data_IF_957685644665
#
_entry.id   IF_957685644665
#
_cell.length_a   1.000
_cell.length_b   1.000
_cell.length_c   1.000
_cell.angle_alpha   90.00
_cell.angle_beta   90.00
_cell.angle_gamma   90.00
#
_symmetry.space_group_name_H-M   'P 1'
#
loop_
_entity.id
_entity.type
_entity.pdbx_description
1 polymer ?
#
# COMPACT_ATOMS: atom_id res chain seq x y z
N UNK A 1 -16.32 -0.03 -21.12
CA UNK A 1 -14.94 -0.12 -21.10
C UNK A 1 -14.33 0.89 -20.61
N UNK A 2 -14.49 2.06 -21.19
CA UNK A 2 -13.65 3.19 -20.68
C UNK A 2 -13.36 3.85 -19.29
N UNK A 3 -14.80 4.14 -18.85
CA UNK A 3 -14.55 4.01 -17.43
C UNK A 3 -14.47 3.05 -16.38
N UNK A 4 -14.00 1.77 -17.20
CA UNK A 4 -13.34 0.51 -16.18
C UNK A 4 -11.65 0.77 -15.92
N UNK A 5 -11.39 1.17 -16.84
CA UNK A 5 -9.74 1.11 -17.14
C UNK A 5 -9.47 2.81 -16.37
N UNK A 6 -10.28 3.83 -16.55
CA UNK A 6 -9.86 5.18 -15.71
C UNK A 6 -10.11 4.64 -14.24
N UNK A 7 -11.11 4.21 -13.33
CA UNK A 7 -11.17 3.59 -12.34
C UNK A 7 -10.28 2.57 -11.68
N UNK A 8 -9.63 1.58 -12.57
CA UNK A 8 -8.38 0.95 -12.32
C UNK A 8 -6.94 1.42 -11.96
N UNK A 9 -6.89 2.62 -13.16
CA UNK A 9 -5.76 3.25 -12.75
C UNK A 9 -6.06 4.59 -11.69
N UNK A 10 -7.43 5.01 -11.28
CA UNK A 10 -7.87 6.05 -10.12
C UNK A 10 -6.81 5.40 -9.04
N UNK A 11 -7.49 3.79 -8.71
CA UNK A 11 -6.55 2.83 -7.92
C UNK A 11 -5.76 2.51 -7.89
N UNK A 12 -4.69 2.35 -9.13
CA UNK A 12 -3.71 1.96 -9.28
C UNK A 12 -3.38 0.05 -8.66
N UNK A 13 -4.98 0.04 -9.14
CA UNK A 13 -4.99 -1.93 -9.05
C UNK A 13 -5.21 -2.85 -10.23
N UNK A 14 -4.50 -3.87 -10.28
CA UNK A 14 -4.03 -4.65 -11.62
C UNK A 14 -5.64 -5.10 -11.41
N UNK A 15 -6.22 -5.97 -12.81
CA UNK A 15 -7.46 -6.00 -12.92
C UNK A 15 -7.84 -6.99 -12.28
N UNK A 16 -7.31 -8.42 -12.30
CA UNK A 16 -7.41 -9.15 -11.38
C UNK A 16 -7.98 -8.28 -9.90
N UNK A 17 -6.88 -7.86 -9.18
CA UNK A 17 -7.18 -7.06 -7.90
C UNK A 17 -8.77 -6.00 -8.17
N UNK A 18 -8.62 -5.78 -9.10
CA UNK A 18 -10.44 -4.81 -8.74
C UNK A 18 -11.28 -5.98 -9.38
N UNK A 19 -11.52 -7.07 -10.10
CA UNK A 19 -12.40 -8.03 -10.42
C UNK A 19 -12.96 -8.34 -8.97
N UNK A 20 -11.40 -9.16 -8.25
CA UNK A 20 -11.52 -9.39 -7.19
C UNK A 20 -12.17 -8.53 -5.76
N UNK A 21 -12.37 -7.52 -5.36
CA UNK A 21 -13.15 -6.02 -4.48
C UNK A 21 -14.49 -6.60 -5.59
N UNK A 22 -14.39 -5.96 -6.67
CA UNK A 22 -16.23 -5.89 -7.57
C UNK A 22 -17.23 -7.22 -6.98
N UNK A 23 -16.24 -8.46 -6.89
CA UNK A 23 -17.09 -9.78 -7.02
C UNK A 23 -17.54 -9.99 -5.38
N UNK A 24 -16.18 -9.58 -4.64
CA UNK A 24 -16.43 -10.05 -3.22
C UNK A 24 -17.51 -8.94 -2.49
N UNK A 25 -17.40 -7.53 -2.95
CA UNK A 25 -18.36 -6.33 -2.69
C UNK A 25 -20.03 -7.12 -3.06
N UNK A 26 -20.01 -8.26 -3.98
CA UNK A 26 -21.54 -8.86 -4.05
C UNK A 26 -22.09 -9.56 -2.84
N UNK A 27 -21.28 -9.97 -1.81
CA UNK A 27 -21.54 -10.93 -0.80
C UNK A 27 -21.44 -10.45 0.13
N UNK A 28 -20.22 -9.68 0.36
CA UNK A 28 -20.15 -8.85 2.02
C UNK A 28 -18.38 -7.76 2.07
N UNK A 29 -18.35 -7.28 3.41
CA UNK A 29 -17.02 -6.85 3.30
C UNK A 29 -15.92 -7.47 2.76
N UNK A 30 -14.94 -5.86 2.13
CA UNK A 30 -14.02 -6.96 1.52
C UNK A 30 -12.68 -6.04 2.21
N UNK A 31 -11.38 -6.57 2.70
CA UNK A 31 -10.72 -6.22 3.24
C UNK A 31 -9.63 -5.47 2.27
N UNK A 32 -9.01 -4.38 2.50
CA UNK A 32 -8.23 -4.11 1.56
C UNK A 32 -6.43 -3.40 2.93
N UNK A 33 -6.02 -4.89 2.80
CA UNK A 33 -4.33 -4.34 3.54
C UNK A 33 -3.35 -3.61 2.93
N UNK A 34 -2.96 -3.05 3.47
CA UNK A 34 -2.32 -1.56 3.23
C UNK A 34 -0.97 -1.44 4.19
N UNK A 35 0.07 -1.91 3.93
CA UNK A 35 1.11 -2.21 5.27
C UNK A 35 1.43 -1.02 5.89
N UNK A 36 1.02 0.12 5.46
CA UNK A 36 1.68 1.62 6.26
C UNK A 36 0.46 2.84 6.56
N UNK A 37 0.30 3.36 7.50
CA UNK A 37 0.18 4.71 7.25
C UNK A 37 1.23 5.83 7.24
N UNK A 38 1.08 7.03 6.59
CA UNK A 38 2.54 7.70 6.79
C UNK A 38 3.75 7.23 6.21
N UNK A 39 4.20 6.21 5.74
CA UNK A 39 5.82 6.00 5.32
C UNK A 39 6.66 7.11 4.53
N UNK A 40 7.31 7.60 4.96
CA UNK A 40 8.40 8.28 4.15
C UNK A 40 8.48 7.48 3.09
N UNK A 41 8.10 8.37 2.07
CA UNK A 41 8.03 7.89 0.50
C UNK A 41 9.60 6.95 -0.03
N UNK A 42 9.10 5.56 -0.13
CA UNK A 42 10.36 5.20 -0.73
C UNK A 42 10.39 5.63 -2.17
N UNK A 43 11.91 6.10 -2.49
CA UNK A 43 11.74 6.52 -3.47
C UNK A 43 12.22 5.39 -4.82
N UNK A 44 11.48 6.17 -6.06
CA UNK A 44 11.98 5.19 -7.25
C UNK A 44 12.22 5.63 -8.51
N UNK A 45 12.46 5.28 -9.38
CA UNK A 45 12.85 5.91 -10.66
C UNK A 45 11.24 6.35 -11.26
N UNK A 46 10.61 7.07 -11.76
CA UNK A 46 9.72 8.11 -12.34
C UNK A 46 9.77 6.90 -13.70
N UNK A 47 10.80 7.20 -14.43
CA UNK A 47 10.65 6.19 -15.97
C UNK A 47 10.70 4.64 -15.67
N UNK A 48 11.23 4.07 -15.10
CA UNK A 48 11.47 2.29 -15.40
C UNK A 48 11.56 1.93 -13.87
N UNK A 49 10.70 2.46 -13.09
CA UNK A 49 10.17 1.96 -11.53
C UNK A 49 10.81 1.27 -10.79
N UNK A 50 12.55 1.32 -11.15
CA UNK A 50 13.47 0.87 -10.29
C UNK A 50 13.94 1.72 -9.20
N UNK A 51 13.94 0.97 -7.98
CA UNK A 51 13.94 1.42 -6.42
C UNK A 51 14.92 2.13 -6.47
N UNK A 52 14.91 2.80 -5.97
CA UNK A 52 16.25 4.24 -5.22
C UNK A 52 16.72 3.45 -4.04
N UNK A 53 18.14 3.37 -4.18
CA UNK A 53 19.01 2.92 -3.12
C UNK A 53 20.30 3.66 -2.99
N UNK A 54 20.51 3.42 -1.77
CA UNK A 54 21.60 4.02 -1.06
C UNK A 54 23.33 3.19 -1.74
N UNK A 55 24.17 4.57 -2.23
CA UNK A 55 25.09 3.72 -2.92
C UNK A 55 26.38 3.41 -1.98
N UNK A 56 25.81 3.90 -0.39
CA UNK A 56 26.92 3.48 0.19
C UNK A 56 26.24 1.98 1.49
N UNK A 57 25.07 1.66 1.43
CA UNK A 57 25.06 0.96 2.33
C UNK A 57 23.44 -0.03 1.52
N UNK A 58 23.53 0.39 0.18
CA UNK A 58 22.13 -0.06 -0.70
C UNK A 58 20.72 -0.27 0.14
N UNK A 59 20.67 0.73 1.21
CA UNK A 59 19.41 1.01 1.86
C UNK A 59 18.45 1.46 1.11
N UNK A 60 17.51 1.93 1.48
CA UNK A 60 16.14 2.91 0.84
C UNK A 60 16.78 4.09 1.04
N UNK A 61 16.28 4.66 0.03
CA UNK A 61 16.30 6.37 -0.43
C UNK A 61 14.80 6.94 0.28
N UNK A 62 14.63 7.81 1.09
CA UNK A 62 13.55 8.48 1.08
C UNK A 62 13.41 10.11 0.90
N UNK A 63 12.28 10.27 0.80
CA UNK A 63 12.19 11.64 0.59
C UNK A 63 11.94 12.73 1.69
N UNK A 64 12.17 13.55 1.82
CA UNK A 64 12.06 14.76 3.17
C UNK A 64 10.65 15.71 2.13
N UNK A 65 9.82 16.32 3.45
CA UNK A 65 8.77 16.55 3.28
C UNK A 65 8.91 18.06 2.83
N UNK A 66 10.47 18.75 2.87
CA UNK A 66 10.95 20.37 1.89
C UNK A 66 10.99 20.18 0.62
N UNK A 67 11.12 18.64 -0.11
CA UNK A 67 11.05 18.44 -1.39
C UNK A 67 12.65 18.81 -2.20
N UNK A 68 13.60 18.90 -1.60
CA UNK A 68 14.86 18.34 -2.07
C UNK A 68 16.27 16.80 -1.74
N UNK A 69 16.09 17.35 -0.62
CA UNK A 69 16.88 16.20 -0.15
C UNK A 69 16.32 14.53 0.20
N UNK A 70 16.87 13.72 -0.33
CA UNK A 70 16.93 12.15 -0.37
C UNK A 70 17.54 11.91 1.24
N UNK A 71 17.36 10.82 1.95
CA UNK A 71 18.16 10.56 3.21
C UNK A 71 17.71 8.79 3.04
N UNK A 72 19.51 8.37 2.94
CA UNK A 72 19.02 6.70 3.58
C UNK A 72 18.32 6.68 4.51
N UNK A 73 17.34 6.00 4.83
CA UNK A 73 16.31 5.32 5.92
C UNK A 73 17.29 4.29 7.18
N UNK A 74 18.35 3.66 6.63
CA UNK A 74 19.26 2.61 7.31
C UNK A 74 20.27 3.80 7.83
N UNK A 75 21.33 4.34 7.19
CA UNK A 75 22.79 4.70 7.45
C UNK A 75 22.50 6.48 7.86
N UNK A 76 21.31 7.21 7.93
CA UNK A 76 21.01 8.47 7.68
C UNK A 76 21.78 9.34 6.25
N UNK A 77 22.35 8.61 5.64
CA UNK A 77 23.56 9.18 5.02
C UNK A 77 22.34 9.86 3.79
N UNK A 78 22.93 11.76 3.72
CA UNK A 78 22.10 12.42 2.24
C UNK A 78 22.58 11.52 1.05
N UNK A 79 21.75 11.80 0.05
CA UNK A 79 21.84 11.25 -1.58
C UNK A 79 21.39 12.70 -2.37
N UNK A 80 22.40 13.54 -2.71
CA UNK A 80 22.07 14.86 -3.32
C UNK A 80 22.16 14.73 -5.10
N UNK A 81 22.68 13.50 -5.38
CA UNK A 81 22.76 13.02 -6.82
C UNK A 81 22.45 11.68 -7.33
N UNK A 82 21.55 11.33 -7.16
CA UNK A 82 20.63 10.33 -7.24
C UNK A 82 20.23 10.23 -8.84
N UNK A 83 20.83 8.77 -9.40
CA UNK A 83 20.12 7.98 -10.68
C UNK A 83 20.03 6.74 -11.41
N UNK A 84 19.15 6.75 -11.69
CA UNK A 84 18.41 5.36 -11.88
C UNK A 84 19.52 4.33 -12.32
N UNK A 85 20.28 3.24 -11.80
CA UNK A 85 21.21 2.55 -12.26
C UNK A 85 20.52 1.57 -13.27
N UNK A 86 19.43 1.46 -13.93
CA UNK A 86 18.95 1.00 -14.97
C UNK A 86 18.88 1.74 -16.03
N UNK A 87 18.19 2.91 -16.11
CA UNK A 87 17.69 3.85 -17.03
C UNK A 87 18.67 5.14 -16.92
N UNK A 88 19.59 5.55 -16.62
CA UNK A 88 19.87 6.89 -16.33
C UNK A 88 18.93 8.00 -15.82
N UNK A 89 17.96 7.73 -15.75
CA UNK A 89 16.89 9.06 -15.48
C UNK A 89 16.98 9.31 -14.16
N UNK A 90 16.93 10.95 -13.94
CA UNK A 90 17.40 11.01 -12.57
C UNK A 90 16.24 11.60 -11.54
N UNK A 91 14.91 12.12 -12.58
CA UNK A 91 13.45 11.91 -11.58
C UNK A 91 13.04 10.82 -10.90
N UNK A 92 12.38 11.29 -10.08
CA UNK A 92 12.58 10.22 -8.72
C UNK A 92 10.84 10.38 -8.88
N UNK A 93 9.79 9.48 -8.04
CA UNK A 93 8.77 9.36 -7.81
C UNK A 93 8.32 8.48 -5.99
N UNK A 94 7.87 9.68 -5.44
CA UNK A 94 7.39 8.41 -4.58
C UNK A 94 6.65 7.03 -4.90
N UNK A 95 7.23 5.74 -4.08
CA UNK A 95 6.47 4.85 -4.09
C UNK A 95 6.19 4.22 -2.75
N UNK A 96 4.52 4.69 -3.25
CA UNK A 96 3.33 4.10 -1.58
C UNK A 96 2.45 5.79 -1.54
N UNK A 97 1.31 5.04 -1.70
CA UNK A 97 -0.16 5.77 -0.90
C UNK A 97 -0.38 5.02 -0.05
N UNK A 98 -0.24 5.94 1.44
CA UNK A 98 -0.50 5.43 2.40
C UNK A 98 -2.05 4.69 2.72
N UNK A 99 -2.46 4.56 3.77
CA UNK A 99 -3.72 3.83 4.29
C UNK A 99 -5.10 5.09 3.43
N UNK A 100 -4.89 5.85 4.48
CA UNK A 100 -5.67 7.24 3.90
C UNK A 100 -5.40 7.17 2.27
N UNK A 101 -4.82 7.88 1.27
CA UNK A 101 -5.32 8.08 0.00
C UNK A 101 -5.27 7.22 -0.53
N UNK A 102 -5.23 5.65 0.00
CA UNK A 102 -6.18 4.40 -0.71
C UNK A 102 -7.06 3.52 -0.52
N UNK A 103 -7.53 4.59 0.78
CA UNK A 103 -9.09 4.92 1.25
C UNK A 103 -10.25 5.79 0.28
N UNK A 104 -9.51 7.19 0.03
CA UNK A 104 -9.69 8.32 -1.32
C UNK A 104 -9.89 7.67 -2.24
N UNK A 105 -8.32 6.83 -3.02
CA UNK A 105 -8.80 7.11 -4.13
C UNK A 105 -9.84 5.47 -4.44
N UNK A 106 -9.71 4.70 -3.74
CA UNK A 106 -10.91 3.67 -3.28
C UNK A 106 -12.11 4.58 -2.99
N UNK A 107 -12.81 5.48 -2.55
CA UNK A 107 -14.19 6.17 -2.52
C UNK A 107 -14.57 6.61 -3.50
N UNK A 108 -13.40 6.72 -4.34
CA UNK A 108 -14.03 7.38 -5.77
C UNK A 108 -13.74 6.59 -6.80
N UNK A 109 -13.41 5.17 -6.38
CA UNK A 109 -13.40 4.33 -7.61
C UNK A 109 -14.59 3.32 -7.40
N UNK A 110 -15.28 3.69 -5.73
CA UNK A 110 -16.82 2.50 -5.63
C UNK A 110 -17.46 3.79 -4.77
N UNK A 111 -18.40 5.07 -5.65
CA UNK A 111 -18.98 5.75 -5.12
C UNK A 111 -19.96 5.46 -4.16
N UNK A 112 -20.53 4.49 -4.79
CA UNK A 112 -21.78 3.73 -3.85
C UNK A 112 -21.75 2.64 -2.68
N UNK A 113 -20.25 2.74 -1.91
CA UNK A 113 -20.00 1.58 -1.27
C UNK A 113 -18.93 2.37 0.09
N UNK A 114 -19.59 2.05 1.17
CA UNK A 114 -18.73 2.88 2.34
C UNK A 114 -17.22 2.22 2.19
N UNK A 115 -16.73 3.32 2.45
CA UNK A 115 -15.34 3.22 2.59
C UNK A 115 -14.79 3.29 4.63
N UNK A 116 -14.11 2.14 5.34
CA UNK A 116 -14.35 2.27 6.39
C UNK A 116 -12.17 1.77 6.75
N UNK A 117 -11.99 2.51 7.48
CA UNK A 117 -10.09 2.97 8.01
C UNK A 117 -10.51 2.34 8.99
N UNK A 118 -9.36 1.57 9.12
CA UNK A 118 -8.88 0.59 10.53
C UNK A 118 -7.36 1.23 10.50
N UNK A 119 -6.64 1.49 11.74
CA UNK A 119 -5.24 1.71 11.81
C UNK A 119 -4.82 2.43 13.20
N UNK A 120 -3.39 2.65 12.77
CA UNK A 120 -2.89 3.52 14.37
C UNK A 120 -3.74 4.61 15.09
N UNK A 121 -4.51 5.25 14.70
CA UNK A 121 -5.36 6.57 15.19
C UNK A 121 -6.57 5.92 15.81
N UNK A 122 -7.18 5.15 15.19
CA UNK A 122 -8.34 4.15 15.56
C UNK A 122 -8.37 2.94 15.04
N UNK A 123 -8.33 2.00 15.66
CA UNK A 123 -8.67 0.53 15.08
C UNK A 123 -10.08 -0.05 15.52
N UNK A 124 -10.48 -0.17 14.76
CA UNK A 124 -12.17 -0.77 14.60
C UNK A 124 -12.31 -2.09 15.20
N UNK A 125 -12.89 -2.12 16.29
CA UNK A 125 -13.20 -3.86 16.46
C UNK A 125 -14.15 -4.97 15.60
N UNK A 126 -14.89 -4.50 15.07
CA UNK A 126 -15.79 -5.28 14.41
C UNK A 126 -16.43 -4.57 13.02
N UNK A 127 -17.02 -5.20 11.67
CA UNK A 127 -17.12 -4.57 11.13
C UNK A 127 -18.53 -5.55 10.37
N UNK A 128 -19.84 -5.02 10.22
CA UNK A 128 -20.98 -5.78 9.72
C UNK A 128 -20.59 -6.58 8.88
N UNK A 129 -21.77 -7.33 8.40
CA UNK A 129 -21.55 -8.23 6.98
C UNK A 129 -21.90 -7.41 6.20
N UNK A 130 -22.02 -5.96 6.22
CA UNK A 130 -23.18 -5.18 5.34
C UNK A 130 -21.98 -5.28 4.16
N UNK A 131 -21.89 -4.84 2.59
CA UNK A 131 -20.85 -4.27 1.88
C UNK A 131 -20.13 -3.57 1.84
N UNK A 132 -18.96 -2.97 2.26
CA UNK A 132 -18.23 -2.31 2.46
C UNK A 132 -16.78 -2.64 2.45
N UNK A 133 -16.01 -1.31 1.95
CA UNK A 133 -14.46 -1.32 1.78
C UNK A 133 -14.04 -1.12 2.97
N UNK A 134 -13.07 -1.88 3.71
CA UNK A 134 -12.08 -1.97 4.77
C UNK A 134 -10.51 -1.76 4.50
N UNK A 135 -10.57 -0.53 4.82
CA UNK A 135 -8.94 -0.33 4.43
C UNK A 135 -8.11 0.05 5.91
N UNK A 136 -6.92 -0.87 5.43
CA UNK A 136 -6.61 -1.11 7.28
C UNK A 136 -5.20 -1.64 7.15
N UNK A 137 -4.50 -1.32 7.92
CA UNK A 137 -2.62 -1.51 8.36
C UNK A 137 -2.58 -2.87 8.66
N UNK A 138 -1.75 -3.98 8.58
CA UNK A 138 -1.73 -4.76 9.04
C UNK A 138 -1.64 -4.79 10.52
N UNK A 139 -2.60 -5.90 10.89
CA UNK A 139 -2.93 -5.96 12.47
C UNK A 139 -3.47 -5.41 12.84
N UNK A 140 -4.37 -4.20 12.14
CA UNK A 140 -5.33 -3.50 12.39
C UNK A 140 -6.76 -4.22 12.06
N UNK A 141 -6.70 -5.15 11.19
CA UNK A 141 -8.06 -5.35 10.63
C UNK A 141 -9.25 -6.26 11.85
N UNK A 142 -10.54 -5.22 11.87
CA UNK A 142 -11.67 -5.40 12.33
C UNK A 142 -12.06 -6.65 12.14
N UNK A 143 -12.61 -7.37 13.08
CA UNK A 143 -13.40 -8.62 12.98
C UNK A 143 -14.69 -8.54 11.89
N UNK A 144 -14.84 -8.88 10.90
CA UNK A 144 -16.05 -9.30 10.26
C UNK A 144 -16.88 -10.46 10.91
N UNK A 145 -18.36 -10.04 11.46
CA UNK A 145 -19.13 -10.46 11.93
C UNK A 145 -19.20 -11.57 11.17
N UNK A 146 -19.35 -11.61 9.82
CA UNK A 146 -19.34 -12.70 9.13
C UNK A 146 -18.71 -13.18 7.84
N UNK A 147 -17.39 -12.93 8.68
CA UNK A 147 -15.87 -12.85 7.42
C UNK A 147 -16.20 -11.96 6.51
N UNK A 148 -14.55 -11.65 5.71
CA UNK A 148 -14.70 -11.03 4.91
C UNK A 148 -15.05 -11.83 3.71
N UNK A 149 -15.62 -11.44 2.47
CA UNK A 149 -15.54 -11.68 1.16
C UNK A 149 -14.63 -11.99 0.50
N UNK A 150 -13.61 -11.02 0.84
CA UNK A 150 -12.61 -10.98 -0.03
C UNK A 150 -11.66 -10.09 0.87
N UNK A 151 -9.76 -10.72 0.68
CA UNK A 151 -9.00 -9.93 0.97
C UNK A 151 -7.65 -9.40 0.14
N UNK A 152 -7.57 -8.35 -0.04
CA UNK A 152 -6.28 -7.61 -0.88
C UNK A 152 -5.39 -7.13 -0.14
N UNK A 153 -4.46 -7.57 -0.21
CA UNK A 153 -2.89 -7.34 0.21
C UNK A 153 -1.80 -7.04 -0.80
N UNK A 154 -1.91 -5.43 -0.39
CA UNK A 154 -1.85 -4.07 -1.57
C UNK A 154 0.00 -4.50 -0.90
N UNK A 155 1.21 -4.03 -1.77
CA UNK A 155 2.54 -3.48 -1.80
C UNK A 155 3.14 -4.75 -0.49
N UNK A 156 2.67 -5.81 -1.26
CA UNK A 156 3.24 -6.80 -0.11
C UNK A 156 4.83 -7.01 -0.22
N UNK A 157 5.45 -6.50 -1.27
CA UNK A 157 7.25 -6.14 -1.23
C UNK A 157 7.87 -5.20 -0.18
N UNK A 158 6.51 -4.52 0.32
CA UNK A 158 7.22 -3.70 1.59
C UNK A 158 6.97 -4.27 2.71
N UNK A 159 5.91 -5.21 2.68
CA UNK A 159 6.64 -6.34 4.16
C UNK A 159 6.95 -7.11 4.08
N UNK A 160 7.52 -8.01 2.93
CA UNK A 160 9.05 -8.57 2.79
C UNK A 160 10.44 -8.00 2.88
N UNK A 161 10.29 -6.47 2.34
CA UNK A 161 11.63 -6.02 1.99
C UNK A 161 11.72 -5.30 3.67
N UNK A 162 11.38 -5.02 4.60
CA UNK A 162 11.48 -4.62 6.00
C UNK A 162 12.90 -4.85 6.42
N UNK A 163 13.75 -3.65 6.25
CA UNK A 163 15.06 -4.07 7.54
C UNK A 163 15.13 -4.87 8.47
N UNK A 164 14.09 -5.73 8.73
CA UNK A 164 13.91 -6.68 9.79
C UNK A 164 13.91 -8.32 9.37
N UNK A 165 15.28 -9.05 10.02
CA UNK A 165 15.49 -10.65 10.22
C UNK A 165 14.16 -11.48 9.88
N UNK A 166 13.19 -11.26 10.70
CA UNK A 166 11.79 -11.85 10.67
C UNK A 166 10.82 -11.43 9.48
N UNK A 167 11.09 -10.38 8.95
CA UNK A 167 10.11 -9.47 7.35
C UNK A 167 9.54 -10.85 7.00
N UNK A 168 10.12 -11.53 6.82
CA UNK A 168 9.29 -12.65 5.71
C UNK A 168 7.97 -13.40 6.27
N UNK A 169 8.42 -14.04 7.79
CA UNK A 169 7.92 -14.90 8.51
C UNK A 169 6.77 -13.80 9.50
N UNK A 170 6.77 -12.47 9.23
CA UNK A 170 6.20 -11.45 9.64
C UNK A 170 4.84 -11.28 8.71
N UNK A 171 5.63 -11.25 7.37
CA UNK A 171 4.47 -10.51 6.24
C UNK A 171 3.45 -12.18 6.46
N UNK A 172 4.19 -13.29 6.39
CA UNK A 172 3.72 -14.33 6.35
C UNK A 172 2.53 -14.34 7.52
N UNK A 173 2.52 -14.30 8.58
CA UNK A 173 2.06 -14.31 9.63
C UNK A 173 0.93 -13.03 9.75
N UNK A 174 0.88 -12.57 8.88
CA UNK A 174 -0.43 -11.13 8.35
C UNK A 174 -0.92 -11.46 7.50
N UNK A 175 -0.35 -12.19 6.74
CA UNK A 175 -1.45 -12.62 6.00
C UNK A 175 -2.24 -13.71 5.36
N UNK A 176 -1.81 -14.50 6.49
CA UNK A 176 -2.58 -15.75 6.93
C UNK A 176 -3.99 -15.51 7.88
N UNK A 177 -3.63 -14.28 8.80
CA UNK A 177 -4.57 -13.41 9.63
C UNK A 177 -5.21 -12.99 8.98
N UNK A 178 -4.82 -12.26 8.25
CA UNK A 178 -5.76 -11.87 7.14
C UNK A 178 -6.83 -12.28 5.97
N UNK A 179 -6.63 -14.08 5.88
CA UNK A 179 -7.13 -14.69 5.68
C UNK A 179 -8.20 -15.48 6.07
N UNK A 180 -7.91 -15.33 7.45
CA UNK A 180 -8.50 -16.31 8.41
C UNK A 180 -10.01 -15.50 8.22
#
# INVERSE_FOLDING_TARGET
>A
DLARDEAARAARLPTLAWQAVRDGLRHGPVLVQVPRRGYVPRMACAACRTPARCRHCSGPLEGQESGSALRCGWCGREENAWHCPECGAFRLRAQIVGARRTAEELGRAFPAVPVRTSGREHVLDTVSEAPALVVSTPGAEPVAEGGYAAALLLDGWAMLGRPDLRAGEDALRRWLAAAA
#
